data_IF_208617197567
#
_entry.id   IF_208617197567
#
_cell.length_a   1.000
_cell.length_b   1.000
_cell.length_c   1.000
_cell.angle_alpha   90.00
_cell.angle_beta   90.00
_cell.angle_gamma   90.00
#
_symmetry.space_group_name_H-M   'P 1'
#
loop_
_entity.id
_entity.type
_entity.pdbx_description
1 polymer ?
#
# COMPACT_ATOMS: atom_id res chain seq x y z
N UNK A 1 2.69 -7.05 12.92
CA UNK A 1 2.13 -5.98 11.61
C UNK A 1 0.78 -6.95 11.38
N UNK A 2 -0.38 -5.23 11.38
CA UNK A 2 -1.62 -4.97 11.28
C UNK A 2 -2.19 -6.04 10.26
N UNK A 3 -1.61 -6.05 8.52
CA UNK A 3 -1.46 -6.23 8.13
C UNK A 3 -0.66 -6.90 6.99
N UNK A 4 -0.98 -7.80 6.46
CA UNK A 4 0.27 -8.86 5.22
C UNK A 4 -0.29 -7.89 4.01
N UNK A 5 1.40 -7.40 3.74
CA UNK A 5 1.13 -6.44 2.71
C UNK A 5 1.17 -6.89 1.52
N UNK A 6 1.45 -8.03 0.71
CA UNK A 6 1.31 -8.88 0.28
C UNK A 6 -0.32 -9.30 -0.72
N UNK A 7 -0.88 -9.69 0.64
CA UNK A 7 -2.13 -10.01 0.99
C UNK A 7 -2.73 -8.49 0.00
N UNK A 8 -2.73 -7.13 1.10
CA UNK A 8 -3.04 -6.23 0.71
C UNK A 8 -3.26 -5.59 -1.35
N UNK A 9 -1.90 -6.03 -1.27
CA UNK A 9 -1.98 -5.99 -3.23
C UNK A 9 -2.43 -6.84 -3.98
N UNK A 10 -2.60 -7.90 -3.75
CA UNK A 10 -3.30 -9.28 -4.01
C UNK A 10 -4.10 -8.54 -5.48
N UNK A 11 -4.86 -7.64 -5.55
CA UNK A 11 -6.02 -7.48 -6.51
C UNK A 11 -5.29 -6.38 -7.24
N UNK A 12 -4.40 -5.52 -6.80
CA UNK A 12 -4.20 -4.30 -7.34
C UNK A 12 -3.23 -4.61 -8.69
N UNK A 13 -2.63 -5.95 -9.06
CA UNK A 13 -2.12 -6.40 -10.57
C UNK A 13 -0.61 -5.05 -10.51
N UNK A 14 -0.33 -4.91 -9.05
CA UNK A 14 0.67 -3.99 -9.21
C UNK A 14 2.05 -5.08 -9.76
N UNK A 15 3.61 -4.26 -10.01
CA UNK A 15 4.52 -4.73 -10.60
C UNK A 15 4.89 -5.10 -9.07
N UNK A 16 6.31 -5.51 -9.04
CA UNK A 16 6.89 -5.57 -7.82
C UNK A 16 7.59 -4.26 -7.77
N UNK A 17 7.86 -3.55 -9.27
CA UNK A 17 8.59 -2.29 -8.95
C UNK A 17 7.68 -1.27 -8.04
N UNK A 18 6.38 -0.88 -8.91
CA UNK A 18 5.82 -0.27 -8.14
C UNK A 18 5.28 -0.60 -6.72
N UNK A 19 5.11 -1.86 -6.11
CA UNK A 19 5.24 -2.13 -4.81
C UNK A 19 6.16 -1.71 -4.03
N UNK A 20 7.55 -2.08 -4.62
CA UNK A 20 8.89 -1.44 -3.66
C UNK A 20 8.77 0.14 -3.67
N UNK A 21 8.21 0.90 -4.76
CA UNK A 21 7.83 2.45 -4.26
C UNK A 21 7.13 2.79 -3.55
N UNK A 22 5.85 2.18 -3.56
CA UNK A 22 5.23 2.36 -2.65
C UNK A 22 5.37 2.47 -1.43
N UNK A 23 6.18 1.11 -0.71
CA UNK A 23 6.84 0.99 0.24
C UNK A 23 7.48 1.49 1.07
N UNK A 24 9.11 1.84 -0.15
CA UNK A 24 9.84 2.88 0.09
C UNK A 24 9.18 4.46 0.50
N UNK A 25 8.44 5.37 -0.03
CA UNK A 25 7.61 6.31 0.05
C UNK A 25 7.19 6.34 0.92
N UNK A 26 6.57 5.46 1.80
CA UNK A 26 5.64 5.58 2.85
C UNK A 26 6.63 5.47 4.25
N UNK A 27 7.34 4.36 3.64
CA UNK A 27 8.72 4.41 5.34
C UNK A 27 9.42 5.40 5.13
N UNK A 28 9.60 6.41 4.15
CA UNK A 28 10.37 7.48 4.02
C UNK A 28 9.55 8.29 4.74
N UNK A 29 8.27 8.78 4.83
CA UNK A 29 7.20 9.53 5.76
C UNK A 29 7.09 8.30 6.79
N UNK A 30 6.85 7.64 7.21
CA UNK A 30 6.25 6.85 8.78
C UNK A 30 7.42 6.42 8.97
N UNK A 31 9.22 6.72 9.30
CA UNK A 31 9.96 5.93 9.51
C UNK A 31 10.02 5.24 10.68
N UNK A 32 9.32 5.85 12.06
CA UNK A 32 9.45 5.22 13.22
C UNK A 32 7.67 4.78 13.78
N UNK A 33 6.87 4.97 12.56
CA UNK A 33 5.32 5.16 13.32
C UNK A 33 4.80 3.52 12.31
N UNK A 34 4.87 2.38 13.00
CA UNK A 34 4.46 1.78 12.09
C UNK A 34 2.91 1.46 11.48
N UNK A 35 2.45 1.80 12.94
CA UNK A 35 1.06 2.14 12.75
C UNK A 35 0.41 2.65 11.70
N UNK A 36 0.86 4.00 11.52
CA UNK A 36 0.78 5.03 10.44
C UNK A 36 0.98 4.37 8.91
N UNK A 37 2.18 4.01 9.18
CA UNK A 37 2.61 3.13 7.89
C UNK A 37 1.41 2.20 7.67
N UNK A 38 1.02 0.84 8.08
CA UNK A 38 0.08 0.30 7.86
C UNK A 38 -0.83 0.70 7.53
N UNK A 39 -1.83 2.42 7.97
CA UNK A 39 -2.70 2.62 8.15
C UNK A 39 -3.17 3.08 6.49
N UNK A 40 -1.96 4.18 6.48
CA UNK A 40 -1.81 4.61 4.35
C UNK A 40 -1.56 3.40 3.86
N UNK A 41 -0.79 2.72 4.19
CA UNK A 41 -0.99 1.61 3.03
C UNK A 41 -1.94 0.89 2.43
N UNK A 42 -2.57 0.31 3.81
CA UNK A 42 -4.42 0.20 3.69
C UNK A 42 -5.43 1.27 2.98
N UNK A 43 -5.04 2.44 3.81
CA UNK A 43 -6.09 3.30 2.38
C UNK A 43 -5.53 3.60 0.82
N UNK A 44 -4.25 3.79 0.56
CA UNK A 44 -4.11 3.74 -0.41
C UNK A 44 -4.28 2.85 -0.92
N UNK A 45 -4.07 1.42 -1.06
CA UNK A 45 -4.38 0.41 -1.86
C UNK A 45 -6.18 0.32 -1.97
N UNK A 46 -6.88 0.69 -1.17
CA UNK A 46 -8.02 1.03 -1.14
C UNK A 46 -8.58 1.86 -2.05
N UNK A 47 -7.96 3.10 -2.21
CA UNK A 47 -8.48 4.01 -2.90
C UNK A 47 -7.81 3.32 -4.68
N UNK A 48 -6.74 2.99 -4.91
CA UNK A 48 -6.39 2.24 -5.97
C UNK A 48 -7.35 0.72 -6.73
N UNK A 49 -7.54 0.11 -5.72
CA UNK A 49 -8.80 -0.56 -6.20
C UNK A 49 -10.14 -0.08 -6.29
N UNK A 50 -10.75 1.33 -5.78
CA UNK A 50 -11.65 2.31 -6.04
C UNK A 50 -11.20 2.74 -7.50
N UNK A 51 -10.35 3.06 -7.98
CA UNK A 51 -10.20 3.57 -9.67
C UNK A 51 -10.01 2.90 -10.27
N UNK A 52 -9.35 1.06 -10.26
CA UNK A 52 -9.34 0.21 -11.06
C UNK A 52 -10.93 0.08 -11.43
N UNK A 53 -12.13 -0.21 -10.34
CA UNK A 53 -13.42 -0.03 -10.52
C UNK A 53 -13.98 0.97 -11.24
N UNK A 54 -13.83 1.98 -11.13
CA UNK A 54 -14.33 3.13 -11.98
C UNK A 54 -13.55 3.49 -13.38
N UNK A 55 -13.22 2.43 -13.77
CA UNK A 55 -12.02 2.50 -15.26
C UNK A 55 -13.25 1.47 -15.97
#
# INVERSE_FOLDING_TARGET
MLYDVDTLFKDLNLTNEEKEKIIKELKDEFPQDDLLFELHLYRMVQFLKQEKINE
#
